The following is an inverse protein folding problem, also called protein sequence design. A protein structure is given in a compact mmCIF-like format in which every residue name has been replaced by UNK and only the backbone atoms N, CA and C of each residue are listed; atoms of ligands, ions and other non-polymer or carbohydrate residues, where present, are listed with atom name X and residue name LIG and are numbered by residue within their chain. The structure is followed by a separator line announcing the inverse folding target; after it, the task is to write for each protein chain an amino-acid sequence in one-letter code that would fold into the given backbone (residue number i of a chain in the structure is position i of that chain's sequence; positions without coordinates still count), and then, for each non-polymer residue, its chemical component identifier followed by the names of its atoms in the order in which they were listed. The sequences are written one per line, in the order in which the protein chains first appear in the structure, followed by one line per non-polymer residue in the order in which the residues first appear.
data_IF_766747695018
#
_entry.id   IF_766747695018
#
_cell.length_a   1.000
_cell.length_b   1.000
_cell.length_c   1.000
_cell.angle_alpha   90.00
_cell.angle_beta   90.00
_cell.angle_gamma   90.00
#
_symmetry.space_group_name_H-M   'P 1'
#
loop_
_entity.id
_entity.type
_entity.pdbx_description
1 polymer ?
#
# COMPACT_ATOMS: atom_id res chain seq x y z
N UNK A 1 3.20 -3.94 38.51
CA UNK A 1 4.87 -2.93 38.06
C UNK A 1 5.87 -3.56 36.61
N UNK A 2 5.94 -4.55 36.69
CA UNK A 2 6.48 -4.95 35.27
C UNK A 2 6.01 -4.81 34.18
N UNK A 3 4.84 -4.34 33.66
CA UNK A 3 4.37 -4.15 32.93
C UNK A 3 4.88 -2.47 31.99
N UNK A 4 5.01 -1.62 33.15
CA UNK A 4 5.08 -0.01 32.31
C UNK A 4 6.50 -0.23 32.56
N UNK A 5 7.53 -0.76 33.06
CA UNK A 5 8.70 -0.81 32.68
C UNK A 5 9.07 -1.56 31.24
N UNK A 6 8.57 -2.54 30.85
CA UNK A 6 8.72 -3.09 29.57
C UNK A 6 8.30 -1.91 28.32
N UNK A 7 7.21 -1.51 28.52
CA UNK A 7 6.64 -0.10 27.44
C UNK A 7 7.70 0.74 27.53
N UNK A 8 8.46 1.30 28.87
CA UNK A 8 9.00 2.38 28.78
C UNK A 8 10.65 2.25 28.09
N UNK A 9 11.43 1.16 28.42
CA UNK A 9 12.49 0.30 27.71
C UNK A 9 11.88 0.33 26.18
N UNK A 10 11.07 -0.62 25.59
CA UNK A 10 10.55 -0.53 24.34
C UNK A 10 10.42 0.88 23.55
N UNK A 11 10.12 1.83 24.04
CA UNK A 11 9.88 3.02 23.50
C UNK A 11 11.09 3.60 23.79
N UNK A 12 11.94 3.95 24.96
CA UNK A 12 13.20 4.29 24.93
C UNK A 12 14.00 3.55 23.49
N UNK A 13 14.19 2.13 23.25
CA UNK A 13 14.87 1.38 21.78
C UNK A 13 14.27 2.26 20.50
N UNK A 14 13.40 2.50 20.55
CA UNK A 14 12.49 2.67 19.22
C UNK A 14 11.92 4.02 19.28
N UNK A 15 12.20 4.88 19.99
CA UNK A 15 11.59 6.22 20.22
C UNK A 15 12.05 6.99 18.75
N UNK A 16 13.50 7.05 18.42
CA UNK A 16 13.94 7.90 17.11
C UNK A 16 13.17 7.55 16.32
N UNK A 17 13.10 5.92 15.77
CA UNK A 17 12.51 5.46 14.79
C UNK A 17 10.79 5.64 14.37
N UNK A 18 10.02 5.59 16.03
CA UNK A 18 8.93 6.00 15.89
C UNK A 18 9.11 7.22 15.52
N UNK A 19 9.60 8.35 16.14
CA UNK A 19 9.24 9.94 15.11
C UNK A 19 9.97 9.54 14.51
N UNK A 20 10.61 9.52 13.70
CA UNK A 20 10.73 9.64 12.20
C UNK A 20 9.87 9.04 11.37
N UNK A 21 8.94 7.95 11.23
CA UNK A 21 7.83 7.24 11.01
C UNK A 21 6.61 8.30 11.06
N UNK A 22 6.54 8.84 12.20
CA UNK A 22 5.26 9.87 12.54
C UNK A 22 5.96 11.14 11.52
N UNK A 23 6.64 11.63 11.71
CA UNK A 23 7.02 13.14 11.02
C UNK A 23 6.90 12.15 9.51
N UNK A 24 7.52 11.43 8.76
CA UNK A 24 7.08 10.87 7.70
C UNK A 24 6.37 10.71 6.73
N UNK A 25 5.10 10.12 7.59
CA UNK A 25 3.85 10.00 7.42
C UNK A 25 2.69 11.31 6.91
N UNK A 26 3.29 12.25 8.14
CA UNK A 26 2.86 13.49 7.69
C UNK A 26 3.62 14.29 6.70
N UNK A 27 4.71 14.21 6.32
CA UNK A 27 5.24 14.68 5.19
C UNK A 27 5.23 14.52 4.03
N UNK A 28 4.16 13.04 4.08
CA UNK A 28 4.02 12.57 2.67
C UNK A 28 2.59 12.94 2.19
N UNK A 29 1.85 13.23 3.48
CA UNK A 29 0.48 13.47 3.55
C UNK A 29 0.35 15.24 2.81
N UNK A 30 1.06 15.98 3.33
CA UNK A 30 1.18 17.29 3.30
C UNK A 30 1.68 17.22 1.99
N UNK A 31 3.53 16.64 1.20
CA UNK A 31 3.12 16.66 -0.35
C UNK A 31 2.23 16.44 -1.33
N UNK A 32 1.25 15.60 -0.94
CA UNK A 32 0.70 14.95 -1.50
C UNK A 32 -0.72 15.88 -1.71
N UNK A 33 -0.72 16.95 -0.31
CA UNK A 33 -1.43 18.08 -0.92
C UNK A 33 -1.41 19.53 -1.51
N UNK A 34 -0.11 19.80 -1.32
CA UNK A 34 0.91 20.55 -2.24
C UNK A 34 0.70 20.13 -3.68
N UNK A 35 0.89 19.22 -3.81
CA UNK A 35 0.88 19.01 -5.10
C UNK A 35 -0.67 18.54 -5.91
N UNK A 36 -1.49 18.22 -4.90
CA UNK A 36 -3.03 18.06 -5.34
C UNK A 36 -3.50 19.97 -5.52
N UNK A 37 -2.84 20.39 -4.54
CA UNK A 37 -3.54 22.46 -4.46
C UNK A 37 -2.48 22.58 -6.11
N UNK A 38 -1.78 22.03 -6.40
CA UNK A 38 -0.45 22.92 -7.61
C UNK A 38 -1.31 22.59 -8.76
N UNK A 39 -1.58 20.96 -8.45
CA UNK A 39 -2.84 20.37 -10.07
C UNK A 39 -3.50 21.06 -9.91
N UNK A 40 -4.62 21.84 -8.75
CA UNK A 40 -5.84 22.48 -8.77
C UNK A 40 -5.60 23.69 -9.31
N UNK A 41 -4.43 24.63 -9.15
CA UNK A 41 -4.28 25.71 -9.85
C UNK A 41 -4.30 25.64 -10.97
N UNK A 42 -2.89 24.55 -11.48
CA UNK A 42 -2.14 24.49 -12.70
C UNK A 42 -3.90 24.10 -13.82
N UNK A 43 -4.61 23.32 -13.16
CA UNK A 43 -6.24 23.11 -14.55
C UNK A 43 -7.16 24.65 -13.89
N UNK A 44 -7.29 25.26 -12.98
CA UNK A 44 -7.49 26.76 -12.94
C UNK A 44 -7.34 27.46 -13.39
N UNK A 45 -6.27 27.33 -14.24
CA UNK A 45 -5.45 28.47 -14.36
C UNK A 45 -6.34 28.81 -16.36
N UNK A 46 -6.57 30.11 -16.08
CA UNK A 46 -6.96 30.63 -17.46
C UNK A 46 -6.43 30.15 -19.14
N UNK A 47 -5.61 30.13 -19.21
CA UNK A 47 -4.87 29.45 -20.33
C UNK A 47 -4.99 27.85 -20.68
N UNK A 48 -5.09 27.39 -19.52
CA UNK A 48 -5.10 25.67 -19.49
C UNK A 48 -6.32 25.18 -19.88
N UNK A 49 -7.86 26.09 -19.32
CA UNK A 49 -9.15 26.17 -19.46
C UNK A 49 -9.57 26.61 -20.50
N UNK A 50 -8.76 27.53 -21.05
CA UNK A 50 -8.93 27.70 -22.49
C UNK A 50 -8.34 27.02 -23.78
N UNK A 51 -7.87 26.27 -23.59
CA UNK A 51 -7.10 25.32 -24.23
C UNK A 51 -7.95 23.86 -24.24
N UNK A 52 -8.09 23.37 -22.79
CA UNK A 52 -9.33 22.74 -22.65
C UNK A 52 -10.88 22.67 -23.54
N UNK A 53 -11.38 23.97 -23.74
CA UNK A 53 -12.34 24.16 -23.70
C UNK A 53 -12.45 24.50 -25.51
N UNK A 54 -11.30 25.32 -26.20
CA UNK A 54 -11.24 25.00 -27.62
C UNK A 54 -11.08 23.58 -27.98
N UNK A 55 -10.13 22.74 -27.31
CA UNK A 55 -9.98 21.28 -27.67
C UNK A 55 -11.09 20.20 -27.42
N UNK A 56 -11.86 20.83 -26.54
CA UNK A 56 -12.99 19.84 -25.74
C UNK A 56 -13.92 19.79 -26.50
N UNK A 57 -14.50 20.87 -26.84
CA UNK A 57 -16.07 20.92 -27.93
C UNK A 57 -15.60 21.63 -28.91
N UNK A 58 -16.70 21.48 -29.85
CA UNK A 58 -16.68 21.91 -31.81
C UNK A 58 -18.00 22.34 -31.64
N UNK A 59 -18.02 23.82 -32.53
CA UNK A 59 -19.45 24.29 -32.80
C UNK A 59 -19.94 22.97 -34.01
N UNK A 60 -21.20 22.82 -33.53
CA UNK A 60 -21.86 22.22 -34.53
C UNK A 60 -23.10 23.37 -35.75
N UNK A 61 -22.64 23.61 -36.74
CA UNK A 61 -23.63 24.90 -37.53
C UNK A 61 -25.31 24.38 -38.06
N UNK A 62 -25.56 23.29 -37.54
CA UNK A 62 -26.86 22.90 -37.61
C UNK A 62 -27.53 22.74 -36.69
N UNK A 63 -27.26 22.50 -35.53
CA UNK A 63 -27.77 22.84 -34.46
C UNK A 63 -27.81 23.86 -33.85
N UNK A 64 -26.86 24.44 -34.34
CA UNK A 64 -26.12 26.23 -33.40
C UNK A 64 -25.55 26.00 -31.80
N UNK A 65 -25.33 24.48 -31.59
CA UNK A 65 -25.01 24.33 -30.21
C UNK A 65 -23.39 23.73 -30.23
N UNK A 66 -22.52 23.79 -29.40
CA UNK A 66 -21.23 23.58 -29.06
C UNK A 66 -21.40 21.91 -28.78
N UNK A 67 -20.80 21.43 -29.32
CA UNK A 67 -21.02 19.94 -29.00
C UNK A 67 -19.58 19.20 -28.47
N UNK A 68 -19.61 18.56 -27.43
CA UNK A 68 -18.04 17.66 -26.21
C UNK A 68 -18.11 16.33 -27.18
N UNK A 69 -16.84 15.62 -27.14
CA UNK A 69 -16.29 14.42 -27.71
C UNK A 69 -17.46 13.07 -27.12
N UNK A 70 -18.54 13.57 -26.38
CA UNK A 70 -19.67 12.06 -26.19
C UNK A 70 -20.87 12.58 -25.95
N UNK A 71 -20.74 13.73 -27.03
CA UNK A 71 -22.30 14.41 -27.67
C UNK A 71 -23.13 14.83 -27.09
N UNK A 72 -22.43 15.90 -25.97
CA UNK A 72 -22.91 16.55 -25.24
C UNK A 72 -23.42 17.89 -25.75
N UNK A 73 -24.51 18.32 -25.98
CA UNK A 73 -25.20 19.69 -26.45
C UNK A 73 -24.93 20.69 -25.18
N UNK A 74 -24.43 21.84 -25.67
CA UNK A 74 -24.02 23.15 -24.77
C UNK A 74 -24.30 24.60 -25.97
N UNK A 75 -25.00 25.38 -25.24
CA UNK A 75 -25.52 26.68 -25.77
C UNK A 75 -24.89 27.14 -25.67
N UNK A 76 -23.38 27.89 -25.47
CA UNK A 76 -21.85 28.33 -25.50
C UNK A 76 -20.83 27.44 -24.77
N UNK A 77 -19.20 28.29 -25.13
CA UNK A 77 -18.33 27.54 -24.22
C UNK A 77 -18.61 28.52 -22.84
N UNK A 78 -19.44 29.56 -22.28
CA UNK A 78 -19.28 29.51 -20.90
C UNK A 78 -20.25 28.73 -20.04
N UNK A 79 -21.39 28.14 -21.29
CA UNK A 79 -22.36 26.77 -20.43
C UNK A 79 -21.27 25.38 -20.45
N UNK A 80 -20.46 25.34 -21.18
CA UNK A 80 -19.24 24.25 -21.40
C UNK A 80 -18.36 24.45 -20.23
N UNK A 81 -18.01 25.48 -19.89
CA UNK A 81 -16.92 25.72 -18.88
C UNK A 81 -17.76 26.10 -17.40
N UNK A 82 -19.07 26.29 -17.39
CA UNK A 82 -19.59 26.24 -16.13
C UNK A 82 -19.87 24.63 -15.56
N UNK A 83 -20.00 23.69 -16.69
CA UNK A 83 -19.94 22.34 -16.48
C UNK A 83 -18.63 21.41 -16.11
N UNK A 84 -17.84 22.04 -16.56
CA UNK A 84 -16.32 21.65 -16.62
C UNK A 84 -15.58 21.85 -15.14
N UNK A 85 -16.08 23.58 -14.95
CA UNK A 85 -15.61 23.54 -13.48
C UNK A 85 -16.73 22.88 -12.27
N UNK A 86 -17.59 22.43 -12.83
CA UNK A 86 -18.60 21.46 -12.01
C UNK A 86 -18.16 20.23 -11.72
N UNK A 87 -17.82 19.61 -12.82
CA UNK A 87 -17.22 18.50 -13.13
C UNK A 87 -15.57 17.92 -12.48
N UNK A 88 -14.88 19.18 -13.26
CA UNK A 88 -13.43 18.59 -13.41
C UNK A 88 -12.73 19.48 -12.58
N UNK A 89 -13.30 20.34 -11.76
CA UNK A 89 -12.38 21.06 -10.87
C UNK A 89 -13.30 21.10 -9.12
N UNK A 90 -13.33 20.14 -8.95
CA UNK A 90 -14.02 20.35 -7.80
C UNK A 90 -13.54 19.26 -6.86
N UNK A 91 -12.72 19.27 -5.96
CA UNK A 91 -11.90 18.85 -5.12
C UNK A 91 -12.71 17.14 -4.30
N UNK A 92 -13.33 17.47 -4.13
CA UNK A 92 -14.50 15.90 -3.83
C UNK A 92 -15.15 15.98 -5.06
N UNK A 93 -15.86 14.60 -5.18
CA UNK A 93 -16.78 14.39 -6.21
C UNK A 93 -18.47 14.92 -5.21
N UNK A 94 -18.95 15.31 -6.05
CA UNK A 94 -20.60 15.58 -5.94
C UNK A 94 -20.88 14.65 -5.94
N UNK A 95 -21.23 13.56 -6.71
CA UNK A 95 -22.17 12.52 -6.38
C UNK A 95 -20.81 11.34 -6.19
N UNK A 96 -20.99 10.42 -5.34
CA UNK A 96 -20.16 9.37 -5.26
C UNK A 96 -20.57 8.47 -6.20
N UNK A 97 -18.96 8.16 -6.76
CA UNK A 97 -19.05 6.92 -8.32
C UNK A 97 -19.84 6.09 -8.05
N UNK A 98 -21.19 5.87 -8.77
CA UNK A 98 -22.29 4.56 -8.04
C UNK A 98 -21.06 3.20 -8.50
N UNK A 99 -19.85 3.10 -8.60
CA UNK A 99 -18.92 2.46 -8.58
C UNK A 99 -18.01 2.39 -7.80
N UNK A 100 -18.20 3.08 -7.17
CA UNK A 100 -17.04 3.12 -5.84
C UNK A 100 -17.10 3.72 -4.48
N UNK A 101 -18.51 4.31 -4.36
CA UNK A 101 -18.83 5.03 -3.30
C UNK A 101 -17.84 6.49 -2.49
N UNK A 102 -16.43 6.42 -2.98
CA UNK A 102 -15.83 7.40 -2.57
C UNK A 102 -16.18 8.73 -3.04
N UNK A 103 -15.89 9.51 -2.54
CA UNK A 103 -15.70 10.72 -2.80
C UNK A 103 -14.41 11.84 -3.20
N UNK A 104 -13.93 11.31 -3.22
CA UNK A 104 -12.19 11.15 -3.66
C UNK A 104 -12.16 12.14 -5.00
N UNK A 105 -11.89 13.21 -4.82
CA UNK A 105 -11.77 13.72 -6.21
C UNK A 105 -10.33 13.36 -6.90
N UNK A 106 -9.67 14.35 -8.07
CA UNK A 106 -8.24 14.04 -8.54
C UNK A 106 -7.42 14.99 -8.15
N UNK A 107 -7.45 15.81 -6.70
CA UNK A 107 -6.81 16.97 -6.51
C UNK A 107 -6.08 16.66 -4.93
N UNK A 108 -5.27 15.41 -5.28
CA UNK A 108 -4.18 14.83 -3.91
C UNK A 108 -5.39 14.54 -2.82
N UNK A 109 -6.10 14.07 -2.85
CA UNK A 109 -7.43 13.36 -2.14
C UNK A 109 -7.46 11.77 -2.19
N UNK A 110 -6.56 11.25 -3.42
CA UNK A 110 -6.78 9.96 -3.54
C UNK A 110 -5.85 9.24 -2.59
N UNK A 111 -5.56 7.87 -2.43
CA UNK A 111 -4.59 7.34 -1.39
C UNK A 111 -3.09 6.96 -1.60
N UNK A 112 -2.29 7.26 -0.33
CA UNK A 112 -1.35 7.27 -0.90
C UNK A 112 -0.44 6.24 -0.58
N UNK A 113 -0.08 5.68 -1.92
CA UNK A 113 0.62 4.38 -1.94
C UNK A 113 1.82 4.45 -1.32
N UNK A 114 2.36 5.71 -1.34
CA UNK A 114 3.54 5.94 -0.67
C UNK A 114 3.64 5.48 0.81
N UNK A 115 2.72 5.94 1.44
CA UNK A 115 2.52 5.60 2.53
C UNK A 115 2.14 4.24 3.33
N UNK A 116 1.56 3.76 1.65
CA UNK A 116 1.21 2.04 2.53
C UNK A 116 2.61 1.13 2.20
N UNK A 117 3.58 1.80 1.60
CA UNK A 117 5.19 1.22 1.29
C UNK A 117 5.92 1.60 2.78
N UNK A 118 5.53 2.53 3.19
CA UNK A 118 6.35 3.18 4.49
C UNK A 118 5.64 2.00 5.89
N UNK A 119 4.25 2.00 5.53
CA UNK A 119 3.76 0.94 6.71
C UNK A 119 4.41 -0.21 6.87
N UNK A 120 4.42 -1.14 5.47
CA UNK A 120 5.13 -2.43 5.27
C UNK A 120 6.69 -2.31 5.79
N UNK A 121 7.34 -1.17 5.43
CA UNK A 121 8.52 -1.08 5.68
C UNK A 121 8.52 -0.99 6.98
N UNK A 122 7.87 -0.29 7.79
CA UNK A 122 7.84 -0.03 9.07
C UNK A 122 7.85 -1.34 9.78
N UNK A 123 6.86 -2.36 9.56
CA UNK A 123 6.71 -3.68 10.03
C UNK A 123 7.90 -4.92 10.03
N UNK A 124 8.40 -4.53 8.65
CA UNK A 124 9.78 -5.11 8.60
C UNK A 124 11.07 -4.01 9.67
N UNK A 125 10.93 -3.07 9.70
CA UNK A 125 11.93 -2.76 10.71
C UNK A 125 11.83 -2.88 12.00
N UNK A 126 10.78 -2.74 12.02
CA UNK A 126 10.01 -3.25 13.88
C UNK A 126 11.17 -4.66 14.30
N UNK A 127 10.92 -5.42 13.22
CA UNK A 127 11.57 -7.22 13.78
C UNK A 127 13.18 -6.86 13.55
N UNK A 128 13.26 -6.21 12.13
CA UNK A 128 14.76 -6.07 11.38
C UNK A 128 15.55 -5.61 12.75
N UNK A 129 15.33 -4.27 13.21
CA UNK A 129 16.19 -3.17 13.78
C UNK A 129 16.61 -3.96 15.30
N UNK A 130 15.55 -4.49 15.82
CA UNK A 130 15.31 -5.25 16.91
C UNK A 130 16.39 -6.66 16.87
N UNK A 131 16.42 -7.13 16.05
CA UNK A 131 17.45 -8.65 15.77
C UNK A 131 18.67 -7.67 15.84
N UNK A 132 19.30 -7.10 14.34
CA UNK A 132 20.28 -6.60 14.26
C UNK A 132 20.76 -5.79 15.89
N UNK A 133 20.22 -5.12 16.72
CA UNK A 133 21.03 -4.59 17.90
C UNK A 133 20.46 -5.32 19.35
N UNK A 134 20.87 -6.90 18.96
CA UNK A 134 20.16 -8.19 19.67
C UNK A 134 19.01 -7.07 21.02
N UNK A 135 18.07 -6.36 20.49
CA UNK A 135 17.22 -5.74 21.93
C UNK A 135 15.89 -6.59 22.58
N UNK A 136 15.53 -7.23 21.81
CA UNK A 136 15.02 -8.83 22.04
C UNK A 136 15.71 -9.46 22.80
N UNK A 137 16.90 -9.64 23.08
CA UNK A 137 17.79 -10.97 23.50
C UNK A 137 17.98 -9.84 25.03
N UNK A 138 18.21 -8.76 24.86
CA UNK A 138 18.45 -8.15 25.85
C UNK A 138 17.34 -8.00 27.25
N UNK A 139 16.26 -7.69 26.64
CA UNK A 139 14.54 -7.85 26.91
C UNK A 139 14.07 -9.42 27.64
N UNK A 140 14.96 -9.91 26.97
CA UNK A 140 14.98 -11.86 27.62
C UNK A 140 15.37 -11.91 28.87
N UNK A 141 17.13 -11.57 29.00
CA UNK A 141 17.41 -11.62 29.74
C UNK A 141 16.82 -10.86 30.99
N UNK A 142 15.98 -10.19 31.05
CA UNK A 142 15.65 -8.97 32.17
C UNK A 142 14.76 -10.04 32.52
N UNK A 143 13.89 -11.30 31.62
CA UNK A 143 13.02 -11.98 32.29
C UNK A 143 11.64 -11.99 31.67
N UNK A 144 11.16 -11.00 30.31
CA UNK A 144 10.31 -10.97 29.68
C UNK A 144 10.09 -11.95 28.41
N UNK A 145 9.11 -11.83 28.40
CA UNK A 145 8.75 -12.88 27.02
C UNK A 145 8.52 -12.26 26.02
N UNK A 146 9.10 -13.67 24.87
CA UNK A 146 8.94 -12.84 23.40
C UNK A 146 7.76 -11.92 22.71
N UNK A 147 6.66 -12.73 23.09
CA UNK A 147 5.39 -12.16 23.05
C UNK A 147 4.78 -10.85 23.46
N UNK A 148 5.25 -10.80 24.77
CA UNK A 148 5.12 -9.73 25.38
C UNK A 148 6.01 -8.36 25.06
N UNK A 149 6.96 -8.57 24.48
CA UNK A 149 8.13 -7.85 23.85
C UNK A 149 7.16 -7.40 22.63
N UNK A 150 6.74 -8.08 21.76
CA UNK A 150 6.26 -8.27 20.39
C UNK A 150 4.78 -7.28 20.19
N UNK A 151 4.01 -7.49 21.49
CA UNK A 151 2.75 -6.54 21.52
C UNK A 151 3.25 -5.19 22.30
N UNK A 152 4.42 -4.90 22.79
CA UNK A 152 5.02 -3.64 22.68
C UNK A 152 5.14 -2.83 21.66
N UNK A 153 5.86 -3.94 20.82
CA UNK A 153 6.87 -2.97 19.87
C UNK A 153 5.25 -2.72 18.47
N UNK A 154 4.72 -4.02 18.32
CA UNK A 154 3.27 -3.64 17.52
C UNK A 154 2.59 -2.45 18.36
N UNK A 155 1.64 -2.02 19.56
CA UNK A 155 1.60 -0.92 20.01
C UNK A 155 2.13 0.12 19.62
N UNK A 156 3.15 0.36 20.02
CA UNK A 156 4.06 1.76 19.53
C UNK A 156 4.17 1.85 18.03
N UNK A 157 4.23 1.09 17.13
CA UNK A 157 4.80 1.17 15.66
C UNK A 157 2.95 1.65 14.92
N UNK A 158 2.33 0.66 15.56
CA UNK A 158 0.44 0.60 14.77
C UNK A 158 0.14 2.23 15.45
N UNK A 159 0.10 2.27 16.77
CA UNK A 159 -0.10 3.60 17.44
C UNK A 159 0.98 4.70 16.46
N UNK A 160 2.36 4.90 16.12
CA UNK A 160 2.49 5.91 14.91
C UNK A 160 2.01 5.78 13.51
N UNK A 161 1.92 4.64 13.10
CA UNK A 161 1.60 4.91 11.88
C UNK A 161 -0.15 5.63 12.03
N UNK A 162 -1.15 5.07 12.62
CA UNK A 162 -2.18 5.60 13.01
C UNK A 162 -2.35 7.05 13.30
N UNK A 163 -1.44 7.73 14.09
CA UNK A 163 -1.42 8.94 14.35
C UNK A 163 -0.85 9.75 13.40
N UNK A 164 -0.12 9.28 12.89
CA UNK A 164 0.52 10.16 11.53
C UNK A 164 0.03 10.14 10.42
N UNK A 165 -1.21 8.94 9.92
CA UNK A 165 -1.99 9.22 8.93
C UNK A 165 -3.01 9.90 8.92
N UNK A 166 -3.51 9.91 10.01
CA UNK A 166 -4.47 10.53 10.74
C UNK A 166 -4.24 11.85 10.90
N UNK A 167 -3.35 12.06 11.41
CA UNK A 167 -2.79 13.71 11.82
C UNK A 167 -2.27 14.58 10.10
N UNK A 168 -1.38 13.36 9.49
CA UNK A 168 -1.30 13.82 7.72
C UNK A 168 -2.29 14.19 7.19
N UNK A 169 -3.29 13.41 7.44
CA UNK A 169 -4.68 13.59 6.65
C UNK A 169 -5.39 14.65 7.00
N UNK A 170 -5.52 14.91 8.20
CA UNK A 170 -6.37 16.34 8.96
C UNK A 170 -5.46 17.61 8.19
N UNK A 171 -4.27 17.68 8.44
CA UNK A 171 -3.65 18.75 7.53
C UNK A 171 -3.46 18.53 6.50
N UNK A 172 -3.49 17.64 5.44
CA UNK A 172 -3.43 17.49 4.84
C UNK A 172 -5.19 18.42 3.72
N UNK A 173 -6.30 17.85 4.44
CA UNK A 173 -7.25 18.66 4.52
C UNK A 173 -7.24 20.24 4.59
N UNK A 174 -6.91 20.48 5.74
CA UNK A 174 -6.90 21.76 5.92
C UNK A 174 -5.98 22.58 4.87
N UNK A 175 -5.02 22.04 4.41
CA UNK A 175 -3.68 22.98 3.42
C UNK A 175 -4.81 23.24 2.12
N UNK A 176 -5.56 21.86 1.95
CA UNK A 176 -6.21 21.98 0.60
C UNK A 176 -7.09 23.01 0.75
N UNK A 177 -8.31 23.13 1.98
CA UNK A 177 -9.81 23.60 2.29
C UNK A 177 -8.77 25.67 2.78
N UNK A 178 -7.23 25.93 2.95
CA UNK A 178 -6.75 27.06 3.08
C UNK A 178 -6.90 27.60 1.73
N UNK A 179 -6.57 27.47 0.50
CA UNK A 179 -5.68 26.95 -0.83
C UNK A 179 -6.79 27.25 -1.40
N UNK A 180 -8.15 26.59 -1.69
CA UNK A 180 -8.81 26.55 -2.90
C UNK A 180 -10.07 26.76 -2.48
N UNK A 181 -10.65 27.68 -2.95
CA UNK A 181 -12.15 28.25 -2.71
C UNK A 181 -13.52 27.17 -2.65
N UNK A 182 -14.00 27.87 -1.39
CA UNK A 182 -14.95 27.23 -0.92
C UNK A 182 -16.13 26.46 -1.85
N UNK A 183 -16.05 26.95 -2.80
CA UNK A 183 -17.27 26.51 -3.91
C UNK A 183 -16.96 25.40 -4.76
N UNK A 184 -16.12 25.03 -4.80
CA UNK A 184 -15.28 23.44 -5.21
C UNK A 184 -15.16 23.03 -4.54
N UNK A 185 -15.72 22.61 -2.69
CA UNK A 185 -15.83 21.79 -1.97
C UNK A 185 -17.19 21.30 -1.80
N UNK A 186 -18.29 21.25 -2.95
CA UNK A 186 -19.61 21.48 -2.84
C UNK A 186 -20.15 19.53 -2.32
N UNK A 187 -18.86 18.82 -3.31
CA UNK A 187 -18.67 17.51 -2.81
C UNK A 187 -18.29 16.81 -1.45
N UNK A 188 -17.57 17.49 -0.48
CA UNK A 188 -16.88 17.33 0.42
C UNK A 188 -18.17 16.62 1.64
N UNK A 189 -17.99 15.38 1.83
CA UNK A 189 -18.74 15.32 3.39
C UNK A 189 -17.64 14.24 4.17
N UNK A 190 -17.79 14.86 5.47
CA UNK A 190 -17.35 14.76 6.69
C UNK A 190 -16.82 12.94 7.04
N UNK A 191 -18.60 12.31 6.69
CA UNK A 191 -18.61 11.08 6.98
C UNK A 191 -18.07 10.26 5.79
N UNK A 192 -17.92 10.70 4.72
CA UNK A 192 -17.33 9.42 3.47
C UNK A 192 -16.40 9.71 3.57
N UNK A 193 -15.27 10.74 3.89
CA UNK A 193 -14.22 11.24 4.15
C UNK A 193 -13.67 10.87 5.22
N UNK A 194 -13.80 10.61 6.58
CA UNK A 194 -13.85 9.39 7.38
C UNK A 194 -13.77 8.28 7.34
N UNK A 195 -14.56 7.61 6.51
CA UNK A 195 -14.42 6.05 6.13
C UNK A 195 -13.83 5.80 5.37
N UNK A 196 -13.21 6.54 4.05
CA UNK A 196 -12.30 6.80 3.39
C UNK A 196 -10.96 6.70 4.62
N UNK A 197 -10.76 7.34 5.17
CA UNK A 197 -9.23 7.78 6.02
C UNK A 197 -9.41 6.41 7.06
N UNK A 198 -10.60 5.80 7.50
CA UNK A 198 -10.80 4.60 8.43
C UNK A 198 -10.00 3.63 7.00
N UNK A 199 -10.25 3.42 5.82
CA UNK A 199 -9.93 2.38 5.26
C UNK A 199 -8.31 2.29 4.90
N UNK A 200 -7.87 3.60 4.69
CA UNK A 200 -6.50 3.47 4.47
C UNK A 200 -5.81 3.76 5.91
N UNK A 201 -6.13 4.00 6.99
CA UNK A 201 -5.65 3.18 8.21
C UNK A 201 -5.33 1.96 8.31
N UNK A 202 -6.56 1.21 8.26
CA UNK A 202 -7.05 -0.52 8.04
C UNK A 202 -5.85 -0.56 7.12
N UNK A 203 -5.77 -0.40 5.94
CA UNK A 203 -5.04 -1.37 5.10
C UNK A 203 -3.50 -0.93 5.58
N UNK A 204 -3.11 0.18 6.10
CA UNK A 204 -1.52 0.32 6.25
C UNK A 204 -1.15 -0.15 7.29
N UNK A 205 -1.80 -0.39 8.80
CA UNK A 205 -1.71 -1.32 9.85
C UNK A 205 -1.52 -3.00 8.64
N UNK A 206 -2.68 -3.34 8.28
CA UNK A 206 -3.06 -4.55 7.64
C UNK A 206 -1.52 -4.94 7.03
N UNK A 207 -0.94 -4.18 6.16
CA UNK A 207 0.35 -3.68 5.42
C UNK A 207 1.72 -4.18 6.88
N UNK A 208 1.31 -2.89 7.62
CA UNK A 208 2.23 -3.56 8.89
C UNK A 208 2.21 -4.59 9.33
N UNK A 209 1.12 -4.95 9.95
CA UNK A 209 0.86 -6.64 10.37
C UNK A 209 1.44 -7.60 9.81
N UNK A 210 1.37 -7.47 8.58
CA UNK A 210 1.33 -8.63 7.75
C UNK A 210 2.82 -8.63 7.71
N UNK A 211 3.94 -7.83 7.30
CA UNK A 211 4.82 -7.41 7.09
C UNK A 211 6.02 -7.98 8.35
N UNK A 212 4.96 -7.52 9.67
CA UNK A 212 5.92 -7.70 10.52
C UNK A 212 5.92 -9.74 10.60
N UNK A 213 4.61 -10.07 10.00
CA UNK A 213 4.30 -11.59 10.78
C UNK A 213 5.66 -12.14 9.89
N UNK A 214 5.56 -12.07 8.27
CA UNK A 214 6.15 -12.30 7.50
C UNK A 214 7.51 -11.92 7.22
N UNK A 215 7.92 -10.85 8.35
CA UNK A 215 9.93 -10.67 8.58
C UNK A 215 9.95 -11.97 9.93
N UNK A 216 8.88 -12.55 10.99
CA UNK A 216 8.96 -13.27 11.64
C UNK A 216 9.50 -14.73 10.95
N UNK A 217 8.72 -14.97 9.60
CA UNK A 217 9.02 -16.05 9.40
C UNK A 217 10.32 -16.40 8.26
N UNK A 218 10.24 -15.28 7.54
CA UNK A 218 11.51 -15.13 6.39
C UNK A 218 12.49 -14.07 7.60
N UNK A 219 13.96 -14.47 7.45
CA UNK A 219 15.11 -13.80 8.47
C UNK A 219 15.66 -12.42 7.32
N UNK A 220 15.27 -12.87 5.88
CA UNK A 220 15.90 -11.45 5.37
C UNK A 220 14.14 -10.90 5.21
N UNK A 221 14.89 -9.36 5.54
CA UNK A 221 13.79 -8.24 5.63
C UNK A 221 13.30 -7.98 3.77
N UNK A 222 14.05 -8.20 3.00
CA UNK A 222 14.15 -7.38 1.63
C UNK A 222 13.30 -8.45 1.26
N UNK A 223 12.88 -10.36 1.88
CA UNK A 223 12.19 -11.23 1.15
C UNK A 223 10.93 -10.89 1.53
N UNK A 224 11.03 -10.94 3.21
CA UNK A 224 9.73 -10.57 3.65
C UNK A 224 9.05 -8.76 2.75
N UNK A 225 9.67 -7.83 2.42
CA UNK A 225 9.17 -6.89 1.62
C UNK A 225 8.79 -7.13 0.52
N UNK A 226 9.05 -7.25 -0.80
CA UNK A 226 9.07 -8.25 -1.40
C UNK A 226 8.21 -8.86 -1.71
N UNK A 227 7.69 -9.84 -0.35
CA UNK A 227 6.25 -10.36 -0.76
C UNK A 227 5.17 -9.89 -0.03
N UNK A 228 5.26 -8.67 0.77
CA UNK A 228 3.92 -7.63 0.84
C UNK A 228 3.87 -6.88 -0.05
N UNK A 229 5.01 -6.79 -0.91
CA UNK A 229 4.57 -5.76 -1.71
C UNK A 229 3.89 -6.37 -3.13
N UNK A 230 4.39 -8.06 -2.84
CA UNK A 230 3.93 -8.99 -4.16
C UNK A 230 2.31 -9.43 -3.79
N UNK A 231 2.39 -9.60 -2.58
CA UNK A 231 1.00 -9.67 -1.93
C UNK A 231 0.19 -8.28 -1.50
N UNK A 232 0.39 -7.26 -2.21
CA UNK A 232 -0.77 -6.05 -2.00
C UNK A 232 -0.55 -5.84 -3.21
N UNK A 233 0.47 -6.16 -4.34
CA UNK A 233 -0.44 -5.78 -5.65
C UNK A 233 -0.93 -6.93 -6.24
N UNK A 234 -0.84 -8.14 -5.94
CA UNK A 234 -1.53 -9.71 -6.32
C UNK A 234 -2.74 -9.91 -5.49
N UNK A 235 -2.74 -9.57 -4.43
CA UNK A 235 -3.80 -9.76 -3.53
C UNK A 235 -5.27 -8.81 -3.44
N UNK A 236 -6.40 -9.35 -3.47
CA UNK A 236 -7.75 -8.80 -4.00
C UNK A 236 -8.26 -8.54 -5.61
N UNK A 237 -7.66 -9.22 -6.48
CA UNK A 237 -8.31 -8.96 -7.67
C UNK A 237 -9.23 -10.06 -8.40
N UNK A 238 -9.90 -10.66 -8.58
CA UNK A 238 -10.10 -11.86 -9.66
C UNK A 238 -9.46 -12.24 -10.25
N UNK A 239 -9.16 -13.02 -11.14
CA UNK A 239 -8.14 -13.61 -12.40
C UNK A 239 -8.32 -12.51 -13.38
N UNK A 240 -9.60 -11.75 -13.81
CA UNK A 240 -9.79 -11.14 -15.03
C UNK A 240 -9.59 -9.72 -14.59
N UNK A 241 -9.48 -9.37 -13.22
CA UNK A 241 -9.28 -8.30 -12.78
C UNK A 241 -7.43 -7.83 -12.40
N UNK A 242 -6.90 -8.94 -12.08
CA UNK A 242 -5.09 -9.14 -12.01
C UNK A 242 -5.04 -8.75 -13.18
N UNK A 243 -5.58 -9.38 -14.46
CA UNK A 243 -4.79 -9.18 -15.40
C UNK A 243 -5.00 -7.97 -16.36
N UNK A 244 -5.97 -7.13 -15.49
CA UNK A 244 -5.94 -6.08 -15.98
C UNK A 244 -5.95 -4.95 -14.65
N UNK A 245 -4.99 -4.93 -13.80
CA UNK A 245 -4.53 -4.49 -12.30
C UNK A 245 -4.31 -2.84 -13.02
N UNK A 246 -3.53 -2.31 -14.39
CA UNK A 246 -3.40 -0.98 -14.35
C UNK A 246 -4.39 -0.45 -15.13
N UNK A 247 -5.55 -1.18 -14.87
CA UNK A 247 -6.55 -0.53 -15.36
C UNK A 247 -7.77 -0.12 -14.64
N UNK A 248 -8.50 0.88 -14.93
CA UNK A 248 -9.78 1.60 -13.81
C UNK A 248 -10.60 0.52 -13.20
N UNK A 249 -10.71 -0.47 -13.66
CA UNK A 249 -11.10 -1.69 -13.30
C UNK A 249 -11.06 -2.36 -12.05
N UNK A 250 -9.68 -2.56 -11.43
CA UNK A 250 -9.56 -2.93 -10.27
C UNK A 250 -9.79 -2.08 -9.58
N UNK A 251 -9.16 -0.86 -9.34
CA UNK A 251 -9.91 0.11 -8.60
C UNK A 251 -11.23 -0.01 -8.28
N UNK A 252 -12.12 0.14 -9.19
CA UNK A 252 -13.60 0.06 -9.07
C UNK A 252 -14.44 -1.16 -8.32
N UNK A 253 -13.37 -2.07 -8.70
CA UNK A 253 -13.72 -3.38 -7.75
C UNK A 253 -14.11 -3.33 -6.38
N UNK A 254 -12.55 -2.84 -5.85
CA UNK A 254 -11.93 -2.87 -4.41
C UNK A 254 -13.13 -1.58 -3.45
N UNK A 255 -13.30 -0.97 -4.72
CA UNK A 255 -14.57 0.49 -3.60
C UNK A 255 -15.91 0.09 -4.28
N UNK A 256 -16.39 -0.90 -4.72
CA UNK A 256 -17.47 -1.34 -4.83
C UNK A 256 -18.01 -2.55 -3.29
N UNK A 257 -16.94 -2.97 -2.82
CA UNK A 257 -16.99 -3.87 -1.65
C UNK A 257 -16.29 -3.23 -0.77
N UNK A 258 -16.26 -2.32 -0.56
CA UNK A 258 -15.20 -1.54 0.51
C UNK A 258 -15.67 -1.76 1.90
N UNK A 259 -17.12 -2.34 2.38
CA UNK A 259 -17.54 -3.01 3.97
C UNK A 259 -16.56 -4.37 3.81
N UNK A 260 -16.75 -5.47 3.19
CA UNK A 260 -16.59 -6.85 2.88
C UNK A 260 -14.71 -6.44 2.47
N UNK A 261 -14.09 -5.78 2.06
CA UNK A 261 -12.71 -5.23 1.87
C UNK A 261 -12.40 -4.95 3.10
N UNK A 262 -13.22 -4.27 4.08
CA UNK A 262 -12.62 -3.87 5.50
C UNK A 262 -12.40 -4.79 6.56
N UNK A 263 -13.70 -5.78 6.23
CA UNK A 263 -13.79 -7.31 7.26
C UNK A 263 -12.82 -8.07 6.76
N UNK A 264 -12.43 -8.36 5.48
CA UNK A 264 -11.49 -9.19 5.15
C UNK A 264 -10.22 -8.59 5.47
N UNK A 265 -9.87 -7.47 5.77
CA UNK A 265 -8.58 -6.36 5.90
C UNK A 265 -8.12 -6.28 7.85
N UNK A 266 -9.49 -6.61 8.19
CA UNK A 266 -9.62 -6.86 9.66
C UNK A 266 -9.55 -8.36 10.19
N UNK A 267 -9.99 -9.13 9.35
CA UNK A 267 -9.61 -10.67 9.32
C UNK A 267 -8.14 -11.00 9.05
N UNK A 268 -7.60 -10.22 8.33
CA UNK A 268 -5.89 -10.75 7.65
C UNK A 268 -5.18 -9.71 8.95
N UNK A 269 -5.70 -8.73 9.86
CA UNK A 269 -5.02 -7.72 10.66
C UNK A 269 -5.11 -8.86 11.52
N UNK A 270 -5.68 -9.61 12.62
CA UNK A 270 -6.06 -10.68 13.62
C UNK A 270 -5.08 -11.44 13.12
N UNK A 271 -5.89 -12.53 12.31
CA UNK A 271 -4.93 -13.45 11.50
C UNK A 271 -3.01 -13.20 11.81
N UNK A 272 -3.13 -12.28 10.77
CA UNK A 272 -1.26 -12.15 10.94
C UNK A 272 -0.41 -11.58 12.67
N UNK A 273 -1.69 -10.65 13.25
CA UNK A 273 -1.16 -10.62 14.83
C UNK A 273 -1.00 -12.06 15.48
N UNK A 274 -2.00 -12.78 15.40
CA UNK A 274 -2.33 -13.83 16.48
C UNK A 274 -1.25 -14.74 15.62
N UNK A 275 -0.52 -14.97 14.30
CA UNK A 275 0.56 -15.92 14.27
C UNK A 275 1.84 -15.26 14.30
N UNK A 276 1.75 -14.08 14.17
CA UNK A 276 3.21 -13.33 15.12
C UNK A 276 3.07 -13.33 16.20
N UNK A 277 2.33 -12.98 16.95
CA UNK A 277 2.25 -13.10 18.61
C UNK A 277 2.61 -14.46 18.69
N UNK A 278 2.00 -15.63 18.22
CA UNK A 278 2.65 -17.26 18.23
C UNK A 278 4.15 -17.32 17.98
N UNK A 279 4.26 -17.15 16.82
CA UNK A 279 5.87 -16.84 16.27
C UNK A 279 6.76 -16.42 17.32
N UNK A 280 6.58 -15.34 18.35
CA UNK A 280 7.62 -14.27 18.60
C UNK A 280 7.61 -15.12 20.06
N UNK A 281 6.30 -15.84 20.76
CA UNK A 281 6.46 -16.60 21.91
C UNK A 281 7.13 -17.67 21.64
N UNK A 282 7.28 -18.53 20.39
CA UNK A 282 8.40 -20.11 19.96
C UNK A 282 9.63 -19.75 19.60
N UNK A 283 9.86 -18.30 19.26
CA UNK A 283 11.61 -18.00 18.61
C UNK A 283 12.00 -18.04 20.20
N UNK A 284 12.95 -18.75 20.18
CA UNK A 284 13.95 -18.85 21.67
C UNK A 284 15.22 -18.15 20.94
N UNK A 285 15.96 -18.21 20.12
CA UNK A 285 17.13 -17.60 19.99
C UNK A 285 16.58 -17.24 18.21
N UNK A 286 17.69 -16.45 17.84
CA UNK A 286 17.81 -15.13 16.89
C UNK A 286 18.14 -16.29 15.68
N UNK A 287 17.55 -17.25 15.49
CA UNK A 287 17.96 -18.20 14.36
C UNK A 287 18.99 -18.11 12.81
N UNK A 288 19.94 -17.44 13.30
CA UNK A 288 21.15 -16.98 12.11
C UNK A 288 21.23 -17.62 11.14
N UNK A 289 21.13 -18.75 11.22
CA UNK A 289 21.86 -20.11 10.41
C UNK A 289 20.60 -20.51 9.33
N UNK A 290 19.26 -19.78 9.21
CA UNK A 290 18.16 -20.37 8.71
C UNK A 290 17.05 -19.01 8.35
N UNK A 291 17.32 -19.17 6.73
CA UNK A 291 16.51 -18.17 5.80
C UNK A 291 15.08 -18.19 6.13
N UNK A 292 14.39 -19.44 6.51
CA UNK A 292 12.83 -19.40 7.10
C UNK A 292 12.73 -20.40 7.91
N UNK A 293 12.06 -20.26 8.87
CA UNK A 293 11.26 -21.39 10.08
C UNK A 293 10.82 -22.63 9.36
N UNK A 294 11.50 -23.82 9.75
CA UNK A 294 11.34 -25.25 9.13
C UNK A 294 9.55 -25.37 8.55
N UNK A 295 8.85 -24.94 9.66
CA UNK A 295 7.11 -25.28 9.20
C UNK A 295 7.22 -24.47 8.76
N UNK A 296 7.45 -23.36 7.91
CA UNK A 296 7.17 -22.03 7.05
C UNK A 296 7.84 -22.30 5.59
N UNK A 297 8.47 -23.64 4.91
CA UNK A 297 9.54 -23.30 4.52
C UNK A 297 8.59 -23.52 2.89
N UNK A 298 7.61 -24.63 2.97
CA UNK A 298 6.80 -25.18 2.02
C UNK A 298 5.38 -24.05 2.08
N UNK A 299 4.69 -23.33 3.03
CA UNK A 299 3.52 -22.59 2.96
C UNK A 299 4.63 -21.64 2.34
N UNK A 300 5.74 -21.05 2.38
CA UNK A 300 6.48 -19.94 1.72
C UNK A 300 6.75 -20.21 0.59
N UNK A 301 7.23 -21.25 -0.19
CA UNK A 301 7.48 -22.07 -0.95
C UNK A 301 6.29 -21.39 -2.11
N UNK A 302 5.25 -22.19 -1.68
CA UNK A 302 4.00 -21.75 -2.20
C UNK A 302 3.41 -20.45 -2.52
N UNK A 303 2.96 -19.62 -1.67
CA UNK A 303 2.77 -18.48 -1.68
C UNK A 303 3.68 -17.09 -2.52
N UNK A 304 5.09 -17.60 -2.54
CA UNK A 304 5.93 -17.34 -3.08
C UNK A 304 5.95 -17.21 -4.89
N UNK A 305 5.50 -18.34 -4.93
CA UNK A 305 5.85 -19.14 -6.15
C UNK A 305 5.03 -18.46 -7.59
N UNK A 306 3.49 -18.71 -6.99
CA UNK A 306 3.08 -17.94 -7.89
C UNK A 306 3.29 -16.20 -8.33
N UNK A 307 3.43 -15.38 -7.64
CA UNK A 307 3.25 -13.95 -7.94
C UNK A 307 4.78 -13.62 -8.03
N UNK A 308 5.54 -14.33 -8.06
CA UNK A 308 7.28 -14.88 -8.62
C UNK A 308 6.80 -15.51 -9.76
N UNK A 309 6.08 -16.61 -10.53
CA UNK A 309 5.57 -16.72 -12.05
C UNK A 309 5.05 -16.03 -12.71
N UNK A 310 4.48 -14.81 -12.03
CA UNK A 310 3.50 -14.03 -13.28
C UNK A 310 4.44 -13.13 -13.15
N UNK A 311 5.44 -13.03 -12.50
CA UNK A 311 6.51 -10.96 -12.80
C UNK A 311 7.77 -12.06 -14.02
N UNK A 312 8.01 -13.67 -13.78
CA UNK A 312 9.12 -13.83 -14.70
C UNK A 312 8.29 -14.15 -15.73
N UNK A 313 7.01 -14.53 -15.72
CA UNK A 313 6.14 -14.37 -16.79
C UNK A 313 5.86 -13.87 -18.09
N UNK A 314 5.90 -12.25 -17.57
CA UNK A 314 5.39 -10.90 -17.70
C UNK A 314 7.33 -10.54 -18.44
N UNK A 315 8.50 -11.05 -17.90
CA UNK A 315 9.46 -10.60 -18.10
C UNK A 315 9.65 -11.23 -19.17
N UNK A 316 9.26 -12.24 -19.41
CA UNK A 316 9.64 -13.54 -20.42
C UNK A 316 8.83 -13.67 -21.67
N UNK A 317 7.57 -13.01 -21.60
CA UNK A 317 6.61 -12.72 -22.48
C UNK A 317 7.24 -12.20 -23.37
N UNK A 318 8.07 -10.92 -24.18
CA UNK A 318 8.39 -10.71 -24.97
C UNK A 318 9.46 -11.55 -26.06
N UNK A 319 9.98 -12.41 -25.60
CA UNK A 319 11.32 -13.15 -25.41
C UNK A 319 10.89 -14.49 -26.15
N UNK A 320 9.45 -14.84 -25.38
CA UNK A 320 9.10 -16.35 -25.80
C UNK A 320 8.24 -17.01 -27.35
N UNK A 321 7.97 -15.76 -27.44
CA UNK A 321 7.10 -15.73 -29.04
C UNK A 321 6.15 -16.51 -28.81
N UNK A 322 5.18 -16.73 -27.60
CA UNK A 322 4.21 -17.26 -27.34
C UNK A 322 2.71 -17.38 -27.01
N UNK A 323 2.08 -17.15 -28.50
CA UNK A 323 0.73 -16.85 -28.11
C UNK A 323 -0.10 -16.72 -27.43
N UNK A 324 0.32 -17.89 -26.77
CA UNK A 324 -0.57 -17.90 -25.50
C UNK A 324 0.13 -17.81 -23.97
N UNK A 325 -0.55 -16.39 -23.27
CA UNK A 325 -0.23 -16.11 -21.87
C UNK A 325 -0.02 -17.20 -20.41
N UNK A 326 -0.69 -18.23 -20.94
CA UNK A 326 -0.34 -19.41 -20.00
C UNK A 326 0.82 -20.04 -19.88
N UNK A 327 1.03 -20.40 -20.98
CA UNK A 327 2.82 -21.30 -21.14
C UNK A 327 3.74 -20.55 -20.57
N UNK A 328 4.32 -19.30 -20.78
CA UNK A 328 4.91 -18.04 -20.11
C UNK A 328 4.79 -17.73 -18.85
N UNK A 329 3.68 -18.10 -18.16
CA UNK A 329 3.03 -18.49 -16.83
C UNK A 329 3.69 -19.48 -16.00
N UNK A 330 3.75 -20.70 -16.61
CA UNK A 330 3.63 -21.59 -16.39
C UNK A 330 5.33 -22.44 -15.71
N UNK A 331 5.67 -22.10 -17.20
CA UNK A 331 7.30 -21.89 -17.31
C UNK A 331 8.12 -21.35 -16.46
N UNK A 332 7.94 -20.13 -15.90
CA UNK A 332 7.95 -18.98 -15.48
C UNK A 332 7.50 -19.03 -13.74
N UNK A 333 6.71 -20.26 -13.43
CA UNK A 333 6.44 -21.11 -12.16
C UNK A 333 7.54 -22.26 -11.99
N UNK A 334 8.02 -22.60 -12.76
CA UNK A 334 8.50 -23.97 -12.59
C UNK A 334 10.27 -23.07 -12.39
N UNK A 335 10.63 -22.03 -12.65
CA UNK A 335 11.99 -21.53 -12.77
C UNK A 335 11.93 -20.73 -10.92
N UNK A 336 10.61 -20.03 -11.05
CA UNK A 336 9.95 -19.39 -9.87
C UNK A 336 10.27 -20.23 -8.80
N UNK A 337 9.49 -21.94 -8.68
CA UNK A 337 9.80 -22.99 -7.87
C UNK A 337 11.29 -23.47 -7.52
N UNK A 338 11.98 -23.41 -8.64
CA UNK A 338 13.30 -24.05 -8.57
C UNK A 338 14.39 -22.79 -7.58
N UNK A 339 14.41 -21.62 -8.19
CA UNK A 339 14.62 -20.80 -7.78
C UNK A 339 14.85 -20.33 -6.05
N UNK A 340 13.30 -20.83 -5.44
CA UNK A 340 12.64 -20.64 -4.22
C UNK A 340 13.39 -21.82 -3.84
N UNK A 341 13.27 -23.13 -4.23
CA UNK A 341 13.54 -24.36 -3.63
C UNK A 341 15.20 -24.75 -3.25
N UNK A 342 15.90 -23.72 -4.53
CA UNK A 342 17.61 -23.35 -4.14
C UNK A 342 17.75 -22.84 -2.44
N UNK A 343 16.71 -21.79 -2.33
CA UNK A 343 16.82 -20.82 -0.93
C UNK A 343 16.52 -20.95 -0.25
N UNK A 344 14.94 -21.72 -0.31
CA UNK A 344 14.49 -22.27 0.92
C UNK A 344 15.22 -23.16 2.11
N UNK A 345 15.59 -23.93 0.64
CA UNK A 345 15.95 -25.49 1.43
C UNK A 345 17.24 -25.60 1.53
N UNK A 346 17.77 -24.95 0.33
CA UNK A 346 19.13 -24.95 0.20
C UNK A 346 20.01 -26.39 0.22
N UNK A 347 19.01 -27.02 -0.85
CA UNK A 347 19.63 -28.61 -0.87
C UNK A 347 21.33 -28.99 -1.73
N UNK A 348 21.69 -29.72 -1.30
CA UNK A 348 22.89 -30.08 -1.48
C UNK A 348 23.61 -29.42 -3.44
N UNK A 349 22.67 -29.56 -4.32
CA UNK A 349 22.97 -29.29 -5.31
C UNK A 349 23.20 -27.50 -5.21
N UNK A 350 22.54 -26.87 -4.28
CA UNK A 350 23.04 -25.33 -4.25
C UNK A 350 23.81 -24.88 -3.67
N UNK A 351 24.93 -25.66 -2.92
CA UNK A 351 25.57 -25.22 -2.11
C UNK A 351 26.78 -24.21 -2.65
N UNK A 352 27.03 -24.35 -3.80
CA UNK A 352 28.45 -24.40 -4.24
C UNK A 352 27.84 -22.91 -4.57
N UNK A 353 26.65 -22.33 -5.43
CA UNK A 353 25.73 -20.96 -5.34
C UNK A 353 26.05 -20.10 -4.47
N UNK A 354 25.76 -20.67 -3.44
CA UNK A 354 25.30 -20.19 -1.83
C UNK A 354 26.96 -19.84 -1.32
N UNK A 355 27.87 -20.84 -1.79
CA UNK A 355 29.20 -20.19 -1.47
C UNK A 355 29.60 -19.00 -2.63
N UNK A 356 29.51 -18.68 -3.71
CA UNK A 356 29.82 -17.90 -4.25
C UNK A 356 29.16 -16.39 -3.87
N UNK A 357 28.28 -16.76 -3.97
CA UNK A 357 27.06 -15.45 -3.04
C UNK A 357 27.98 -15.16 -1.76
N UNK A 358 28.35 -16.33 -0.79
CA UNK A 358 29.01 -15.67 0.32
C UNK A 358 30.69 -15.02 0.39
N UNK A 359 31.18 -15.49 -1.04
CA UNK A 359 32.31 -14.83 -1.28
C UNK A 359 32.68 -13.55 -1.73
N UNK A 360 31.18 -13.20 -2.38
CA UNK A 360 31.01 -11.59 -2.74
C UNK A 360 30.52 -10.58 -2.11
N UNK A 361 30.36 -11.11 -0.56
CA UNK A 361 30.04 -10.83 0.36
C UNK A 361 30.86 -10.36 1.37
#
# INVERSE_FOLDING_TARGET
MRHNQLRRLVFHQHWPILLGLFILLIGISLFQGINGQQEWHNRNDPQNIMMETDGGIHYQKKTKDYVDREDHHYASKAAYYTVYRDQELQVYKTTPTKRTHTTRGQFGTGRSELSMVIAAIAGITMIWGSRRRYLNEFLRTLGYRGDQIYRQQFLLYSSAIVSGLVLGSVLKLALLASRIPSHYWAGFNGATWGLDLISDVLLAVGLFTLASALNLIFVNGIIALATVVLAYTCWWLPAAVYLNATTHVGANYLSRHWATGNGLLLGLILGSFCLANWLSKRRTLENTGNAVIRGFRLPGLLLLSLPLAVFIGRIFSPILVMSTSWSAVFIGWIIALIGLTAWLYRPKWSRWIWRLVGQLR
#
